data_IF_092101850998
#
_entry.id   IF_092101850998
#
_cell.length_a   1.000
_cell.length_b   1.000
_cell.length_c   1.000
_cell.angle_alpha   90.00
_cell.angle_beta   90.00
_cell.angle_gamma   90.00
#
_symmetry.space_group_name_H-M   'P 1'
#
loop_
_entity.id
_entity.type
_entity.pdbx_description
1 polymer ?
#
# COMPACT_ATOMS: atom_id res chain seq x y z
N UNK A 1 6.36 9.38 -23.81
CA UNK A 1 6.92 10.24 -22.89
C UNK A 1 7.02 9.89 -21.42
N UNK A 2 6.59 8.83 -20.82
CA UNK A 2 6.89 8.29 -19.49
C UNK A 2 8.29 7.60 -19.65
N UNK A 3 8.69 7.15 -20.41
CA UNK A 3 9.58 6.13 -20.75
C UNK A 3 11.02 6.38 -19.66
N UNK A 4 11.03 7.70 -19.18
CA UNK A 4 12.47 7.77 -18.25
C UNK A 4 12.15 7.28 -17.02
N UNK A 5 10.69 6.76 -16.51
CA UNK A 5 10.09 6.59 -15.22
C UNK A 5 10.30 5.22 -15.08
N UNK A 6 10.96 4.20 -16.17
CA UNK A 6 11.18 2.78 -16.21
C UNK A 6 11.94 2.04 -17.26
N UNK A 7 12.71 2.91 -17.66
CA UNK A 7 13.75 2.62 -18.61
C UNK A 7 14.94 1.60 -17.97
N UNK A 8 15.16 2.15 -16.84
CA UNK A 8 16.38 1.32 -15.73
C UNK A 8 16.18 0.11 -15.66
N UNK A 9 14.67 -0.26 -15.57
CA UNK A 9 14.28 -1.45 -14.67
C UNK A 9 14.84 -2.71 -15.47
N UNK A 10 15.37 -3.05 -14.78
CA UNK A 10 16.67 -4.62 -15.54
C UNK A 10 15.50 -5.64 -15.32
N UNK A 11 14.75 -5.73 -16.59
CA UNK A 11 13.74 -7.23 -16.53
C UNK A 11 14.28 -8.10 -16.84
N UNK A 12 15.78 -8.36 -16.70
CA UNK A 12 16.55 -9.78 -16.53
C UNK A 12 16.37 -10.50 -15.17
N UNK A 13 16.26 -9.52 -14.11
CA UNK A 13 15.76 -9.94 -12.57
C UNK A 13 14.76 -10.59 -12.74
N UNK A 14 14.78 -11.69 -12.14
CA UNK A 14 12.90 -12.28 -11.99
C UNK A 14 12.39 -11.90 -11.16
N UNK A 15 11.19 -11.42 -10.90
CA UNK A 15 9.74 -11.11 -10.76
C UNK A 15 10.29 -9.13 -10.95
N UNK A 16 10.73 -8.96 -11.60
CA UNK A 16 10.71 -7.47 -11.61
C UNK A 16 9.91 -6.87 -13.54
N UNK A 17 9.34 -7.82 -13.94
CA UNK A 17 9.34 -7.48 -15.16
C UNK A 17 9.87 -8.50 -16.58
N UNK A 18 8.88 -7.79 -17.91
CA UNK A 18 9.98 -8.49 -18.90
C UNK A 18 8.33 -9.44 -19.74
N UNK A 19 8.77 -9.94 -20.83
CA UNK A 19 7.94 -10.54 -21.55
C UNK A 19 7.39 -11.61 -20.68
N UNK A 20 8.25 -12.62 -19.74
CA UNK A 20 8.15 -13.75 -18.94
C UNK A 20 6.95 -13.44 -18.09
N UNK A 21 6.86 -12.20 -17.49
CA UNK A 21 6.05 -11.60 -16.61
C UNK A 21 4.83 -11.70 -17.09
N UNK A 22 4.68 -10.71 -18.19
CA UNK A 22 3.55 -10.63 -19.16
C UNK A 22 2.91 -11.85 -19.21
N UNK A 23 3.52 -12.76 -19.62
CA UNK A 23 3.04 -14.10 -20.44
C UNK A 23 2.73 -15.10 -19.21
N UNK A 24 3.18 -14.88 -18.17
CA UNK A 24 2.86 -15.49 -16.84
C UNK A 24 1.65 -16.40 -16.53
N UNK A 25 0.25 -15.75 -17.30
CA UNK A 25 -0.95 -16.11 -17.19
C UNK A 25 -1.37 -15.58 -18.34
N UNK A 26 -2.36 -16.25 -19.08
CA UNK A 26 -2.60 -16.21 -20.56
C UNK A 26 -3.56 -15.05 -20.29
N UNK A 27 -3.75 -13.94 -21.58
CA UNK A 27 -4.27 -12.74 -21.39
C UNK A 27 -6.37 -13.07 -21.35
N UNK A 28 -6.93 -14.64 -21.92
CA UNK A 28 -7.93 -15.26 -21.44
C UNK A 28 -8.37 -14.84 -19.72
N UNK A 29 -7.37 -15.64 -19.15
CA UNK A 29 -7.50 -15.72 -18.17
C UNK A 29 -7.23 -14.62 -16.88
N UNK A 30 -6.32 -13.79 -17.22
CA UNK A 30 -6.11 -12.68 -16.62
C UNK A 30 -7.11 -11.53 -16.86
N UNK A 31 -7.84 -11.22 -18.30
CA UNK A 31 -9.15 -10.76 -17.94
C UNK A 31 -10.24 -10.88 -17.41
N UNK A 32 -10.59 -12.51 -17.55
CA UNK A 32 -11.50 -13.14 -16.45
C UNK A 32 -11.52 -12.70 -15.12
N UNK A 33 -10.33 -13.13 -14.71
CA UNK A 33 -10.02 -13.08 -13.06
C UNK A 33 -9.81 -11.73 -12.77
N UNK A 34 -9.77 -10.58 -13.63
CA UNK A 34 -9.45 -9.13 -13.27
C UNK A 34 -11.50 -8.73 -13.72
N UNK A 35 -11.86 -8.88 -14.57
CA UNK A 35 -13.04 -9.27 -13.96
C UNK A 35 -13.95 -9.28 -13.19
N UNK A 36 -13.78 -10.52 -13.01
CA UNK A 36 -14.51 -11.06 -11.75
C UNK A 36 -14.03 -10.54 -10.80
N UNK A 37 -12.77 -10.26 -10.02
CA UNK A 37 -12.43 -9.65 -8.82
C UNK A 37 -12.69 -8.20 -8.81
N UNK A 38 -12.98 -7.56 -9.54
CA UNK A 38 -12.98 -5.92 -9.80
C UNK A 38 -14.77 -5.98 -9.83
N UNK A 39 -15.16 -6.56 -10.45
CA UNK A 39 -17.01 -6.30 -10.11
C UNK A 39 -16.80 -6.96 -8.58
N UNK A 40 -16.68 -7.89 -8.04
CA UNK A 40 -16.77 -8.17 -6.47
C UNK A 40 -16.67 -7.13 -5.88
N UNK A 41 -15.28 -6.75 -5.78
CA UNK A 41 -14.66 -5.22 -4.80
C UNK A 41 -15.36 -4.18 -5.52
N UNK A 42 -16.08 -3.87 -6.41
CA UNK A 42 -16.90 -2.89 -6.89
C UNK A 42 -18.23 -2.97 -5.91
N UNK A 43 -19.03 -4.27 -6.06
CA UNK A 43 -20.21 -4.82 -5.35
C UNK A 43 -19.59 -4.62 -3.30
N UNK A 44 -18.60 -5.08 -3.30
CA UNK A 44 -18.01 -4.64 -1.62
C UNK A 44 -18.22 -3.06 -1.53
N UNK A 45 -17.46 -1.88 -2.09
CA UNK A 45 -17.19 -1.01 -2.30
C UNK A 45 -18.51 -0.03 -1.79
N UNK A 46 -19.00 -0.45 -2.83
CA UNK A 46 -20.79 0.83 -2.48
C UNK A 46 -21.32 -0.22 -1.55
N UNK A 47 -21.42 -1.17 -1.42
CA UNK A 47 -21.79 -2.10 0.09
C UNK A 47 -21.56 -0.98 1.08
N UNK A 48 -20.27 -1.22 1.29
CA UNK A 48 -19.93 -0.62 2.97
C UNK A 48 -19.76 0.77 2.84
N UNK A 49 -20.18 1.17 1.67
CA UNK A 49 -19.99 2.56 1.73
C UNK A 49 -21.42 3.20 1.77
N UNK A 50 -21.84 2.82 1.85
CA UNK A 50 -23.74 2.88 2.16
C UNK A 50 -23.78 2.24 3.97
N UNK A 51 -22.81 1.81 4.50
CA UNK A 51 -22.50 1.16 5.92
C UNK A 51 -22.05 2.61 7.10
N UNK A 52 -21.37 3.46 6.03
CA UNK A 52 -20.46 4.48 6.71
C UNK A 52 -21.29 5.51 7.68
N UNK A 53 -20.41 5.44 9.15
CA UNK A 53 -20.65 6.10 10.07
C UNK A 53 -19.25 7.23 9.98
N UNK A 54 -19.18 8.68 9.31
CA UNK A 54 -17.99 8.80 9.80
C UNK A 54 -18.41 10.11 10.82
N UNK A 55 -17.45 9.56 11.90
CA UNK A 55 -17.66 10.50 13.56
C UNK A 55 -17.27 11.83 13.08
N UNK A 56 -17.65 12.81 13.61
CA UNK A 56 -16.97 13.92 13.45
C UNK A 56 -15.43 13.95 14.35
N UNK A 57 -14.41 14.91 13.27
CA UNK A 57 -12.97 15.11 13.74
C UNK A 57 -13.09 15.61 14.82
N UNK A 58 -11.79 15.17 15.49
CA UNK A 58 -11.63 15.38 16.69
C UNK A 58 -10.41 16.73 16.78
N UNK A 59 -10.89 17.65 17.72
CA UNK A 59 -9.92 19.30 17.50
C UNK A 59 -8.88 18.71 18.64
N UNK A 60 -7.30 18.44 18.38
CA UNK A 60 -6.43 18.26 19.11
C UNK A 60 -6.02 19.92 18.86
N UNK A 61 -5.87 20.58 20.26
CA UNK A 61 -5.28 21.77 20.10
C UNK A 61 -3.52 22.07 20.00
N UNK A 62 -2.57 21.00 20.22
CA UNK A 62 -1.12 21.25 19.93
C UNK A 62 -0.48 20.13 19.25
N UNK A 63 0.33 20.62 18.05
CA UNK A 63 1.06 19.90 16.82
C UNK A 63 2.29 19.38 18.63
N UNK A 64 2.68 18.33 18.45
CA UNK A 64 3.75 17.50 18.90
C UNK A 64 4.88 17.91 18.60
N UNK A 65 6.16 17.36 19.51
CA UNK A 65 7.46 17.54 19.05
C UNK A 65 7.73 16.10 18.00
N UNK A 66 6.85 14.64 18.91
CA UNK A 66 6.92 14.07 18.19
C UNK A 66 6.40 13.87 16.59
N UNK A 67 5.34 14.61 16.36
CA UNK A 67 4.97 14.25 15.51
C UNK A 67 6.05 15.17 14.07
N UNK A 68 6.44 16.27 14.52
CA UNK A 68 7.22 16.86 14.03
C UNK A 68 8.79 16.25 13.48
N UNK A 69 8.99 15.77 14.52
CA UNK A 69 10.05 14.73 14.25
C UNK A 69 10.08 13.57 12.97
N UNK A 70 9.05 12.85 13.31
CA UNK A 70 8.09 11.73 12.92
C UNK A 70 8.25 12.58 10.96
N UNK A 71 7.76 14.11 10.82
CA UNK A 71 7.41 14.39 9.88
C UNK A 71 8.65 14.47 8.47
N UNK A 72 9.75 15.23 9.71
CA UNK A 72 10.93 15.57 9.04
C UNK A 72 11.96 14.42 8.98
N UNK A 73 11.66 13.12 9.92
CA UNK A 73 12.34 11.74 9.53
C UNK A 73 11.99 11.33 8.21
N UNK A 74 10.58 10.92 8.05
CA UNK A 74 9.48 10.20 7.06
C UNK A 74 9.69 11.24 5.84
N UNK A 75 9.88 11.97 5.43
CA UNK A 75 9.94 13.18 4.37
C UNK A 75 11.22 12.96 3.89
N UNK A 76 12.36 13.04 5.02
CA UNK A 76 13.75 13.02 4.48
C UNK A 76 13.95 11.58 3.90
N UNK A 77 13.74 10.11 4.38
CA UNK A 77 13.89 9.04 4.26
C UNK A 77 13.09 8.49 2.81
N UNK A 78 11.75 9.10 2.57
CA UNK A 78 11.20 9.14 1.22
C UNK A 78 11.61 9.60 -0.11
N UNK A 79 12.83 10.95 0.53
CA UNK A 79 13.38 11.52 -0.36
C UNK A 79 14.45 10.85 -0.91
N UNK A 80 15.30 10.59 -0.01
CA UNK A 80 16.59 9.61 -0.38
C UNK A 80 15.78 8.59 -1.02
N UNK A 81 14.51 7.59 -0.94
CA UNK A 81 14.30 6.35 -1.72
C UNK A 81 13.96 7.15 -3.35
N UNK A 82 13.20 8.09 -3.34
CA UNK A 82 12.56 8.93 -4.76
C UNK A 82 13.99 9.28 -5.53
N UNK A 83 15.09 9.82 -4.29
CA UNK A 83 16.67 9.90 -5.17
C UNK A 83 16.86 8.58 -5.83
N UNK A 84 17.12 7.38 -5.13
CA UNK A 84 17.08 5.98 -5.84
C UNK A 84 16.64 5.99 -6.98
N UNK A 85 15.22 6.09 -7.13
CA UNK A 85 14.24 6.02 -8.52
C UNK A 85 14.73 6.69 -9.44
N UNK A 86 14.93 8.16 -9.31
CA UNK A 86 15.60 9.00 -10.17
C UNK A 86 17.11 8.37 -10.81
N UNK A 87 18.07 8.32 -10.11
CA UNK A 87 19.21 7.99 -10.48
C UNK A 87 19.09 6.87 -11.24
N UNK A 88 18.33 5.94 -10.96
CA UNK A 88 18.06 4.53 -11.48
C UNK A 88 17.21 4.65 -12.55
N UNK A 89 16.67 5.81 -13.15
CA UNK A 89 15.32 5.97 -14.26
C UNK A 89 14.53 4.52 -13.80
N UNK A 90 14.12 3.88 -12.66
CA UNK A 90 13.13 3.09 -11.97
C UNK A 90 11.94 4.13 -10.91
N UNK A 91 11.53 5.08 -11.03
CA UNK A 91 10.42 6.07 -10.51
C UNK A 91 9.47 5.36 -10.40
N UNK A 92 8.73 4.42 -11.76
CA UNK A 92 7.44 3.49 -11.80
C UNK A 92 6.83 2.87 -10.67
N UNK A 93 8.29 2.58 -10.29
CA UNK A 93 7.38 2.34 -8.52
C UNK A 93 7.38 2.84 -7.37
N UNK A 94 7.56 3.95 -7.86
CA UNK A 94 6.23 4.79 -6.95
C UNK A 94 5.26 4.79 -6.64
N UNK A 95 4.57 3.88 -7.63
CA UNK A 95 3.25 3.51 -7.60
C UNK A 95 3.08 2.53 -6.71
N UNK A 96 4.08 1.60 -6.24
CA UNK A 96 3.58 0.77 -5.40
C UNK A 96 2.96 1.25 -3.95
N UNK A 97 2.28 0.68 -3.41
CA UNK A 97 1.19 0.66 -2.26
C UNK A 97 1.74 1.52 -0.65
N UNK A 98 3.24 0.74 -0.63
CA UNK A 98 4.37 1.29 0.33
C UNK A 98 4.28 2.69 0.21
N UNK A 99 4.61 3.08 -0.97
CA UNK A 99 5.35 4.53 -1.57
C UNK A 99 3.78 5.76 -1.48
N UNK A 100 2.78 4.89 -1.78
CA UNK A 100 1.39 5.76 -1.66
C UNK A 100 0.98 5.84 -0.32
N UNK A 101 1.11 4.85 0.75
CA UNK A 101 1.04 4.98 2.10
C UNK A 101 2.03 6.24 2.84
N UNK A 102 3.29 6.07 2.77
CA UNK A 102 4.19 7.10 2.73
C UNK A 102 3.94 8.72 2.31
N UNK A 103 3.62 8.59 1.21
CA UNK A 103 3.00 9.95 0.71
C UNK A 103 1.57 10.23 1.98
N UNK A 104 1.18 9.65 2.16
CA UNK A 104 -0.26 9.78 3.08
C UNK A 104 0.33 9.85 3.68
N UNK A 105 1.32 9.31 4.61
CA UNK A 105 1.55 9.70 5.97
C UNK A 105 2.07 10.86 6.23
N UNK A 106 2.94 11.02 5.36
CA UNK A 106 3.59 12.20 5.03
C UNK A 106 2.51 13.62 5.52
N UNK A 107 1.47 13.66 4.57
CA UNK A 107 0.21 14.32 4.29
C UNK A 107 -0.47 14.59 5.90
N UNK A 108 -0.40 13.09 6.70
CA UNK A 108 -1.20 13.26 7.69
C UNK A 108 -0.54 14.35 9.35
N UNK A 109 0.96 13.84 9.21
CA UNK A 109 1.91 14.37 9.83
C UNK A 109 1.72 15.55 9.52
N UNK A 110 1.92 16.17 8.38
CA UNK A 110 2.27 18.13 7.89
C UNK A 110 0.85 18.24 8.07
N UNK A 111 -0.63 17.85 8.28
CA UNK A 111 -2.05 18.40 7.90
C UNK A 111 -2.97 18.36 9.50
N UNK A 112 -3.37 19.62 9.49
CA UNK A 112 -4.19 19.17 10.34
C UNK A 112 -5.30 18.42 10.38
N UNK A 113 -5.92 17.77 11.08
CA UNK A 113 -7.16 17.09 10.92
C UNK A 113 -8.25 18.02 10.08
N UNK A 114 -9.14 17.48 9.72
CA UNK A 114 -10.68 17.59 8.76
C UNK A 114 -10.98 16.30 8.57
N UNK A 115 -12.61 16.43 8.36
CA UNK A 115 -13.17 15.21 8.13
C UNK A 115 -12.37 14.44 7.18
N UNK A 116 -11.96 15.10 5.81
CA UNK A 116 -11.25 14.58 5.45
C UNK A 116 -9.86 13.80 5.47
N UNK A 117 -9.79 14.41 5.99
CA UNK A 117 -7.85 13.68 6.36
C UNK A 117 -8.71 12.65 7.51
N UNK A 118 -9.14 12.50 8.13
CA UNK A 118 -9.79 11.73 8.96
C UNK A 118 -9.97 10.37 8.65
N UNK A 119 -11.00 10.48 7.32
CA UNK A 119 -12.13 9.67 6.59
C UNK A 119 -10.76 8.78 5.74
N UNK A 120 -9.80 9.61 5.11
CA UNK A 120 -8.55 8.99 4.67
C UNK A 120 -7.83 8.15 5.50
N UNK A 121 -7.43 8.70 6.76
CA UNK A 121 -6.78 8.18 7.40
C UNK A 121 -7.43 6.65 7.98
N UNK A 122 -8.37 6.42 8.54
CA UNK A 122 -9.33 5.61 8.83
C UNK A 122 -8.96 4.42 7.37
N UNK A 123 -9.42 4.92 6.12
CA UNK A 123 -8.88 4.02 5.34
C UNK A 123 -7.49 3.48 5.24
N UNK A 124 -6.88 4.63 5.05
CA UNK A 124 -4.77 3.97 5.57
C UNK A 124 -4.79 3.09 6.53
N UNK A 125 -5.11 3.01 7.71
CA UNK A 125 -5.28 2.45 8.79
C UNK A 125 -5.54 0.61 8.36
N UNK A 126 -5.92 0.72 7.75
CA UNK A 126 -6.33 -1.16 7.31
C UNK A 126 -5.77 -1.51 6.24
N UNK A 127 -4.82 -0.66 5.38
CA UNK A 127 -3.72 -0.77 4.09
C UNK A 127 -2.28 -0.90 4.49
N UNK A 128 -2.31 -1.24 5.74
CA UNK A 128 -1.09 -1.49 6.54
C UNK A 128 -0.23 -3.28 6.22
N UNK A 129 -1.24 -3.81 5.62
CA UNK A 129 -0.49 -5.28 4.90
C UNK A 129 0.93 -5.52 4.52
N UNK A 130 0.89 -4.37 3.24
CA UNK A 130 1.82 -3.85 2.34
C UNK A 130 3.44 -4.07 3.17
N UNK A 131 2.92 -2.91 4.02
CA UNK A 131 4.71 -3.26 4.77
C UNK A 131 5.10 -4.21 6.25
N UNK A 132 3.78 -4.81 6.39
CA UNK A 132 4.09 -5.82 7.25
C UNK A 132 4.84 -6.81 6.46
N UNK A 133 4.17 -6.88 4.84
CA UNK A 133 4.58 -8.06 4.17
C UNK A 133 6.07 -7.67 3.83
N UNK A 134 6.72 -6.05 3.47
CA UNK A 134 7.84 -6.01 3.00
C UNK A 134 9.17 -5.98 4.08
N UNK A 135 8.35 -7.24 5.23
CA UNK A 135 9.53 -6.89 6.16
C UNK A 135 9.83 -8.15 6.38
N UNK A 136 8.71 -9.24 6.02
CA UNK A 136 8.89 -10.28 6.75
C UNK A 136 9.16 -11.08 5.09
N UNK A 137 8.65 -10.55 3.92
CA UNK A 137 9.22 -11.38 2.83
C UNK A 137 9.61 -10.00 2.02
N UNK A 138 11.17 -9.70 2.14
CA UNK A 138 11.53 -8.70 1.37
C UNK A 138 11.96 -8.87 0.09
N UNK A 139 11.57 -7.76 -0.62
CA UNK A 139 11.81 -7.76 -2.11
C UNK A 139 13.40 -7.02 -2.41
N UNK A 140 14.41 -7.49 -2.60
CA UNK A 140 15.92 -6.83 -2.31
C UNK A 140 16.50 -6.52 -3.63
N UNK A 141 16.42 -8.24 -4.36
CA UNK A 141 17.11 -8.39 -5.52
C UNK A 141 16.85 -7.51 -6.70
N UNK A 142 16.39 -6.13 -6.57
CA UNK A 142 16.28 -5.26 -7.72
C UNK A 142 17.09 -3.46 -6.94
N UNK A 143 17.50 -3.58 -6.30
CA UNK A 143 18.31 -2.69 -5.11
C UNK A 143 20.04 -3.30 -5.00
N UNK A 144 20.10 -2.34 -5.62
CA UNK A 144 22.05 -2.64 -6.37
C UNK A 144 22.83 -1.13 -5.79
N UNK A 145 22.57 -0.23 -5.21
CA UNK A 145 23.07 0.87 -4.82
C UNK A 145 23.38 0.83 -3.12
N UNK A 146 24.23 1.52 -2.88
CA UNK A 146 24.78 1.27 -1.33
C UNK A 146 23.90 2.22 -0.15
N UNK A 147 23.25 1.61 0.57
CA UNK A 147 22.15 1.92 1.25
C UNK A 147 20.33 2.22 0.79
N UNK A 148 20.32 1.94 -0.21
CA UNK A 148 19.02 1.49 -0.46
C UNK A 148 18.46 0.37 0.22
N UNK A 149 19.33 -0.79 0.82
CA UNK A 149 18.33 -2.01 1.86
C UNK A 149 18.21 -1.17 2.98
N UNK A 150 19.14 -0.28 3.70
CA UNK A 150 18.82 0.40 4.86
C UNK A 150 17.76 0.98 4.66
N UNK A 151 17.71 2.14 3.58
CA UNK A 151 16.43 3.24 3.36
C UNK A 151 15.16 1.81 3.24
N UNK A 152 15.12 1.03 2.70
CA UNK A 152 13.72 -0.06 2.39
C UNK A 152 13.62 -0.23 3.75
N UNK A 153 14.53 -1.01 4.72
CA UNK A 153 13.85 -1.42 5.93
C UNK A 153 13.47 -0.04 7.06
N UNK A 154 14.12 0.64 6.92
CA UNK A 154 14.11 2.18 8.20
C UNK A 154 12.60 3.26 7.02
N UNK A 155 12.45 2.83 5.96
CA UNK A 155 11.17 3.11 5.39
C UNK A 155 10.03 2.64 5.72
N UNK A 156 9.90 1.16 5.72
CA UNK A 156 8.65 -0.06 6.25
C UNK A 156 8.23 0.13 7.57
N UNK A 157 9.56 0.25 8.52
CA UNK A 157 9.30 0.53 10.04
C UNK A 157 8.91 1.59 10.16
N UNK A 158 9.03 2.91 9.55
CA UNK A 158 8.90 3.95 9.86
C UNK A 158 6.91 3.87 9.77
N UNK A 159 6.69 3.47 8.16
CA UNK A 159 5.27 3.16 7.95
C UNK A 159 4.54 2.85 8.86
N UNK A 160 4.73 1.56 9.53
CA UNK A 160 3.91 0.94 11.08
C UNK A 160 4.10 2.00 12.00
N UNK A 161 5.12 2.12 12.25
CA UNK A 161 5.13 3.35 13.32
C UNK A 161 4.04 4.34 13.37
N UNK A 162 4.80 4.77 12.21
CA UNK A 162 3.54 6.59 12.36
C UNK A 162 2.18 5.88 12.73
N UNK A 163 1.28 5.20 12.21
CA UNK A 163 0.25 5.11 12.40
C UNK A 163 -0.17 4.95 14.18
N UNK A 164 0.49 4.46 14.89
CA UNK A 164 0.79 3.95 16.37
C UNK A 164 0.96 5.61 17.57
N UNK A 165 1.87 6.52 16.53
CA UNK A 165 1.73 7.91 17.17
C UNK A 165 0.37 8.70 17.30
N UNK A 166 -0.56 8.33 16.02
CA UNK A 166 -2.12 8.80 15.73
C UNK A 166 -3.28 7.95 16.83
N UNK A 167 -2.74 7.01 17.22
CA UNK A 167 -3.88 5.63 17.83
C UNK A 167 -4.68 6.19 19.37
N UNK A 168 -3.70 7.25 19.85
CA UNK A 168 -4.06 7.45 21.59
C UNK A 168 -5.73 7.85 21.68
N UNK A 169 -6.25 7.77 22.67
CA UNK A 169 -7.48 8.59 23.04
C UNK A 169 -7.69 10.21 23.10
N UNK A 170 -6.28 10.81 22.84
CA UNK A 170 -6.00 12.15 22.66
C UNK A 170 -6.20 12.50 21.50
N UNK A 171 -6.21 11.42 20.21
CA UNK A 171 -6.17 11.71 18.57
C UNK A 171 -6.77 12.62 18.15
N UNK A 172 -5.89 13.70 17.32
CA UNK A 172 -6.93 14.09 16.26
C UNK A 172 -7.98 13.52 15.25
N UNK A 173 -7.55 11.91 14.68
CA UNK A 173 -8.11 11.17 13.79
C UNK A 173 -9.05 10.03 14.59
N UNK A 174 -10.38 10.40 14.57
CA UNK A 174 -11.21 9.35 14.92
C UNK A 174 -11.29 8.12 14.35
N UNK A 175 -10.54 6.84 15.09
CA UNK A 175 -11.19 5.71 14.61
C UNK A 175 -12.82 5.26 14.70
N UNK A 176 -13.08 4.11 14.04
CA UNK A 176 -13.70 3.50 13.82
C UNK A 176 -14.32 2.84 14.61
N UNK A 177 -15.44 1.72 15.83
CA UNK A 177 -15.52 0.72 16.59
C UNK A 177 -15.32 -0.57 16.26
N UNK A 178 -14.80 -1.43 17.12
CA UNK A 178 -14.02 -2.83 16.49
C UNK A 178 -14.71 -3.56 16.19
N UNK A 179 -16.42 -3.00 16.44
CA UNK A 179 -17.14 -4.42 15.53
C UNK A 179 -17.77 -3.93 14.09
N UNK A 180 -17.59 -2.35 13.71
CA UNK A 180 -17.93 -1.32 12.62
C UNK A 180 -16.84 -2.65 11.49
N UNK A 181 -17.17 -3.49 10.85
CA UNK A 181 -16.13 -4.09 9.70
C UNK A 181 -16.40 -3.29 8.33
N UNK A 182 -17.25 -2.32 7.85
CA UNK A 182 -17.62 -1.36 6.59
C UNK A 182 -16.27 -0.98 6.31
N UNK A 183 -15.65 0.04 7.59
CA UNK A 183 -14.71 0.48 7.47
C UNK A 183 -13.52 -0.77 6.68
N UNK A 184 -13.11 -1.96 6.89
CA UNK A 184 -11.93 -2.83 6.67
C UNK A 184 -12.35 -3.15 5.32
N UNK A 185 -13.62 -3.53 4.92
CA UNK A 185 -14.11 -3.97 4.17
C UNK A 185 -14.27 -2.94 2.58
N UNK A 186 -14.14 -2.11 3.22
CA UNK A 186 -14.38 -0.41 2.26
C UNK A 186 -12.91 -0.28 1.33
N UNK A 187 -11.88 -0.54 2.70
CA UNK A 187 -10.64 0.08 2.07
C UNK A 187 -9.74 -1.09 1.65
N UNK A 188 -10.09 -2.38 1.96
CA UNK A 188 -9.69 -4.15 1.19
C UNK A 188 -10.11 -3.44 0.01
N UNK A 189 -11.68 -2.92 -0.66
CA UNK A 189 -12.07 -2.83 -2.07
C UNK A 189 -11.48 -1.76 -2.99
N UNK A 190 -10.60 -0.46 -1.55
CA UNK A 190 -9.72 0.05 -2.63
C UNK A 190 -9.16 -0.67 -3.08
N UNK A 191 -7.96 -1.13 -2.16
CA UNK A 191 -6.46 -1.45 -2.51
C UNK A 191 -6.32 -2.68 -3.10
N UNK A 192 -7.50 -3.74 -3.16
CA UNK A 192 -7.70 -4.48 -4.70
C UNK A 192 -8.01 -4.00 -5.65
N UNK A 193 -9.02 -2.78 -5.54
CA UNK A 193 -9.26 -1.90 -7.05
C UNK A 193 -8.20 -1.31 -7.51
N UNK A 194 -7.44 -0.66 -6.66
CA UNK A 194 -6.14 0.13 -7.38
C UNK A 194 -4.84 -0.99 -7.89
N UNK A 195 -5.21 -2.69 -7.32
CA UNK A 195 -3.67 -3.19 -8.19
C UNK A 195 -4.47 -3.61 -9.46
N UNK A 196 -5.61 -3.77 -9.32
CA UNK A 196 -6.39 -4.26 -10.74
C UNK A 196 -6.87 -3.17 -11.82
N UNK A 197 -7.10 -1.79 -11.52
CA UNK A 197 -7.82 -0.76 -12.42
C UNK A 197 -6.58 0.14 -12.49
N UNK A 198 -5.55 0.14 -11.70
CA UNK A 198 -4.34 1.22 -11.89
C UNK A 198 -3.15 0.46 -12.40
N UNK A 199 -2.64 -0.90 -11.19
CA UNK A 199 -1.18 -1.48 -11.58
C UNK A 199 -1.28 -2.11 -12.37
N UNK A 200 -2.36 -2.87 -12.52
CA UNK A 200 -2.42 -3.82 -13.39
C UNK A 200 -2.69 -3.41 -14.92
N UNK A 201 -2.94 -2.15 -15.81
CA UNK A 201 -3.45 -1.85 -16.93
C UNK A 201 -1.40 -1.15 -17.06
N UNK A 202 -1.24 -0.19 -16.15
CA UNK A 202 0.17 0.39 -16.41
C UNK A 202 1.39 -0.78 -16.34
N UNK A 203 1.50 -1.93 -15.56
CA UNK A 203 2.31 -2.70 -15.65
C UNK A 203 2.04 -3.58 -17.27
N UNK A 204 1.31 -4.11 -17.58
CA UNK A 204 0.86 -4.50 -18.73
C UNK A 204 1.43 -3.56 -20.23
N UNK A 205 1.15 -2.05 -20.05
CA UNK A 205 1.44 -0.73 -20.90
C UNK A 205 3.09 -0.91 -20.85
N UNK A 206 3.73 -1.30 -19.80
CA UNK A 206 5.10 -0.92 -19.45
C UNK A 206 6.22 -2.36 -19.46
N UNK A 207 5.43 -3.22 -19.40
CA UNK A 207 6.19 -4.86 -19.53
C UNK A 207 6.74 -4.64 -17.63
N UNK A 208 6.50 -3.67 -16.76
CA UNK A 208 6.95 -3.86 -15.21
C UNK A 208 5.79 -4.13 -14.20
N UNK A 209 6.60 -5.38 -13.58
CA UNK A 209 6.18 -6.14 -12.71
C UNK A 209 5.25 -5.29 -11.49
N UNK A 210 4.58 -4.00 -11.36
CA UNK A 210 4.20 -3.27 -10.38
C UNK A 210 3.41 -4.12 -9.76
N UNK A 211 3.95 -3.97 -8.11
CA UNK A 211 3.74 -4.59 -6.85
C UNK A 211 3.34 -6.01 -6.90
N UNK A 212 3.96 -6.94 -8.13
CA UNK A 212 3.59 -8.33 -8.15
C UNK A 212 2.14 -8.74 -8.91
N UNK A 213 1.93 -7.93 -9.95
CA UNK A 213 0.64 -8.04 -10.17
C UNK A 213 0.29 -9.19 -11.65
N UNK A 214 1.52 -8.87 -12.45
CA UNK A 214 1.94 -9.34 -13.33
C UNK A 214 2.22 -10.64 -13.06
N UNK A 215 3.37 -11.10 -12.24
CA UNK A 215 3.77 -12.72 -11.93
C UNK A 215 3.78 -12.12 -10.75
N UNK A 216 4.48 -13.42 -9.97
CA UNK A 216 4.51 -13.62 -8.41
C UNK A 216 5.83 -12.97 -7.86
N UNK A 217 6.40 -12.20 -7.11
CA UNK A 217 8.00 -12.58 -6.49
C UNK A 217 8.37 -13.83 -5.98
N UNK A 218 9.64 -13.97 -5.88
CA UNK A 218 10.50 -14.75 -6.00
C UNK A 218 10.07 -15.21 -4.71
N UNK A 219 9.87 -14.11 -3.74
CA UNK A 219 9.47 -15.06 -1.99
C UNK A 219 7.99 -15.29 -2.01
N UNK A 220 7.30 -15.37 -3.21
CA UNK A 220 5.89 -15.90 -2.93
C UNK A 220 6.09 -17.02 -3.02
N UNK A 221 4.90 -17.53 -1.37
CA UNK A 221 4.63 -18.92 -1.41
C UNK A 221 3.83 -19.80 -1.99
N UNK A 222 2.95 -18.98 -2.68
CA UNK A 222 2.25 -19.49 -3.66
C UNK A 222 1.98 -19.27 -4.91
N UNK A 223 3.31 -19.50 -5.52
CA UNK A 223 3.75 -19.72 -7.32
C UNK A 223 2.57 -20.34 -8.09
N UNK A 224 2.69 -19.98 -9.00
CA UNK A 224 1.80 -21.13 -10.54
C UNK A 224 0.32 -19.96 -10.67
N UNK A 225 -0.59 -20.71 -11.30
CA UNK A 225 -1.42 -19.84 -11.76
C UNK A 225 -2.33 -19.32 -11.54
N UNK A 226 -2.65 -19.29 -9.87
CA UNK A 226 -3.72 -19.35 -9.35
C UNK A 226 -2.91 -18.11 -8.14
N UNK A 227 -1.59 -17.85 -8.39
CA UNK A 227 -0.83 -16.94 -7.74
C UNK A 227 -1.70 -15.95 -7.46
N UNK A 228 -2.52 -14.74 -8.13
CA UNK A 228 -3.83 -13.76 -7.97
C UNK A 228 -4.67 -13.97 -7.49
N UNK A 229 -5.14 -14.87 -7.46
CA UNK A 229 -6.32 -15.70 -6.67
C UNK A 229 -5.97 -15.45 -5.51
N UNK A 230 -4.68 -16.19 -5.01
CA UNK A 230 -4.34 -16.81 -3.28
C UNK A 230 -3.80 -15.14 -3.18
N UNK A 231 -3.27 -14.67 -3.67
CA UNK A 231 -2.98 -13.02 -3.55
C UNK A 231 -4.29 -12.62 -2.82
N UNK A 232 -4.96 -12.44 -3.58
CA UNK A 232 -6.25 -11.73 -3.50
C UNK A 232 -6.77 -12.12 -1.59
N UNK A 233 -6.80 -13.70 -1.96
CA UNK A 233 -7.47 -13.98 -0.67
C UNK A 233 -6.63 -13.88 0.52
N UNK A 234 -5.60 -14.38 0.55
CA UNK A 234 -4.36 -13.88 2.03
C UNK A 234 -4.43 -12.62 2.04
N UNK A 235 -4.39 -11.75 1.22
CA UNK A 235 -4.12 -10.09 1.43
C UNK A 235 -5.63 -9.60 2.17
N UNK A 236 -6.76 -10.21 1.58
CA UNK A 236 -8.04 -10.15 2.22
C UNK A 236 -8.08 -10.57 3.84
N UNK A 237 -7.55 -11.87 4.04
CA UNK A 237 -7.37 -12.35 5.46
C UNK A 237 -6.65 -11.11 6.07
N UNK A 238 -5.35 -11.02 5.48
CA UNK A 238 -4.42 -10.18 6.52
C UNK A 238 -5.48 -8.95 6.81
N UNK A 239 -5.56 -8.09 5.99
CA UNK A 239 -6.09 -6.89 5.90
C UNK A 239 -7.38 -6.96 7.02
N UNK A 240 -8.30 -7.89 6.83
CA UNK A 240 -9.87 -8.32 8.05
C UNK A 240 -8.64 -8.40 9.61
N UNK A 241 -7.62 -8.86 9.72
CA UNK A 241 -6.73 -9.45 10.72
C UNK A 241 -6.08 -8.14 11.35
N UNK A 242 -5.23 -7.88 10.57
CA UNK A 242 -4.41 -6.69 11.26
C UNK A 242 -5.08 -5.65 11.25
N UNK A 243 -5.98 -4.68 10.36
CA UNK A 243 -6.71 -3.88 10.59
C UNK A 243 -6.95 -3.73 12.17
N UNK A 244 -8.08 -4.64 12.56
CA UNK A 244 -9.05 -4.53 13.48
C UNK A 244 -8.14 -5.21 15.25
N UNK A 245 -6.59 -5.54 14.85
CA UNK A 245 -5.67 -5.98 15.67
C UNK A 245 -5.11 -4.67 16.00
N UNK A 246 -4.71 -3.74 15.27
CA UNK A 246 -4.07 -2.05 15.28
C UNK A 246 -5.33 -1.22 16.28
N UNK A 247 -6.98 -1.29 15.69
CA UNK A 247 -8.10 -0.73 16.38
C UNK A 247 -7.57 -1.21 17.85
N UNK A 248 -7.51 -2.15 18.44
CA UNK A 248 -7.35 -2.85 19.79
C UNK A 248 -6.29 -1.98 20.41
N UNK A 249 -5.31 -1.40 19.80
CA UNK A 249 -4.28 -0.66 20.88
C UNK A 249 -4.52 1.00 20.54
N UNK A 250 -5.85 1.26 20.24
CA UNK A 250 -6.56 2.42 20.39
C UNK A 250 -7.62 2.44 21.83
N UNK A 251 -8.44 1.33 22.14
CA UNK A 251 -9.04 1.14 23.31
C UNK A 251 -8.63 1.00 24.86
N UNK A 252 -7.63 0.29 24.38
CA UNK A 252 -7.11 1.13 25.54
C UNK A 252 -6.24 2.19 26.39
#
# INVERSE_FOLDING_TARGET
MLSWTYTGVNTSIEGAGGQSCINYITTKRRFFESACVCITFLYTLYWSYLKFSVGNPRHSNEQTKLRQILLVLHTFVFGIEIGFKLATSTLIWILNPCHIITILQILFLASSSSWLTTFIFRIHLHMMNGPLLALTFPILNTRSLPFEHVTYFVQHILIILIPASFLNQSSEFSVEPIDDFSWVIFSLSIQVLYHFLVLQPIALMTGINLNNILCPAISDPFPGPNYRLWAVFHQSVIILVLGKILLCFCFD
#
